data_IF_393279362012
#
_entry.id   IF_393279362012
#
_cell.length_a   1.000
_cell.length_b   1.000
_cell.length_c   1.000
_cell.angle_alpha   90.00
_cell.angle_beta   90.00
_cell.angle_gamma   90.00
#
_symmetry.space_group_name_H-M   'P 1'
#
loop_
_entity.id
_entity.type
_entity.pdbx_description
1 polymer ?
#
# COMPACT_ATOMS: atom_id res chain seq x y z
N UNK A 1 -16.70 2.01 22.06
CA UNK A 1 -16.43 1.85 21.09
C UNK A 1 -14.24 2.06 20.91
N UNK A 2 -13.34 1.62 20.54
CA UNK A 2 -12.16 2.31 20.66
C UNK A 2 -12.09 3.19 19.77
N UNK A 3 -11.16 4.22 19.33
CA UNK A 3 -10.42 4.57 18.58
C UNK A 3 -10.29 4.14 17.74
N UNK A 4 -10.41 3.83 16.48
CA UNK A 4 -9.98 2.73 15.63
C UNK A 4 -8.63 3.43 14.41
N UNK A 5 -8.34 4.43 15.11
CA UNK A 5 -6.74 5.08 14.88
C UNK A 5 -6.02 5.24 15.64
N UNK A 6 -4.84 5.86 15.27
CA UNK A 6 -3.67 6.18 16.30
C UNK A 6 -3.36 6.93 16.54
N UNK A 7 -3.51 7.76 17.91
CA UNK A 7 -2.75 9.18 18.36
C UNK A 7 -2.51 9.96 17.32
N UNK A 8 -3.37 11.48 16.86
CA UNK A 8 -3.08 12.13 15.65
C UNK A 8 -3.28 13.25 16.07
N UNK A 9 -2.36 14.22 15.10
CA UNK A 9 -2.75 16.03 15.20
C UNK A 9 -2.87 16.11 13.83
N UNK A 10 -3.53 16.72 13.24
CA UNK A 10 -3.50 17.36 12.06
C UNK A 10 -2.93 19.08 11.74
N UNK A 11 -2.28 19.48 11.60
CA UNK A 11 -1.09 20.85 11.74
C UNK A 11 -0.88 21.38 10.60
N UNK A 12 -1.44 22.38 10.40
CA UNK A 12 -0.75 23.88 8.98
C UNK A 12 0.82 23.23 9.24
N UNK A 13 1.55 23.21 7.73
CA UNK A 13 3.12 23.27 7.84
C UNK A 13 3.71 24.51 7.92
N UNK A 14 2.81 25.86 8.44
CA UNK A 14 3.37 26.51 9.11
C UNK A 14 3.36 26.59 10.61
N UNK A 15 2.89 25.92 11.18
CA UNK A 15 2.62 25.14 12.42
C UNK A 15 3.62 24.34 13.03
N UNK A 16 3.91 23.06 11.82
CA UNK A 16 4.25 21.77 11.86
C UNK A 16 5.43 21.96 13.34
N UNK A 17 6.75 22.99 12.93
CA UNK A 17 7.97 22.79 13.50
C UNK A 17 7.80 22.76 14.67
N UNK A 18 6.98 23.68 15.65
CA UNK A 18 6.29 24.13 16.58
C UNK A 18 5.59 22.69 17.79
N UNK A 19 4.77 22.40 17.19
CA UNK A 19 3.64 21.11 16.96
C UNK A 19 4.83 19.88 17.29
N UNK A 20 5.47 19.74 16.71
CA UNK A 20 6.60 18.63 16.68
C UNK A 20 7.16 18.55 17.59
N UNK A 21 7.77 19.50 18.12
CA UNK A 21 8.53 19.29 19.60
C UNK A 21 7.39 18.67 20.60
N UNK A 22 6.41 18.48 20.41
CA UNK A 22 5.45 17.75 21.66
C UNK A 22 5.42 16.53 22.04
N UNK A 23 6.15 16.23 20.46
CA UNK A 23 5.64 14.07 20.33
C UNK A 23 7.13 13.74 20.74
N UNK A 24 6.53 12.59 20.98
CA UNK A 24 8.02 11.66 21.32
C UNK A 24 8.70 11.21 20.45
N UNK A 25 9.52 10.21 20.14
CA UNK A 25 9.34 8.69 18.93
C UNK A 25 9.27 7.85 19.50
N UNK A 26 8.88 6.81 19.05
CA UNK A 26 8.72 6.87 17.29
C UNK A 26 7.46 7.38 16.60
N UNK A 27 7.32 8.42 15.63
CA UNK A 27 6.02 9.08 15.40
C UNK A 27 6.17 9.22 13.33
N UNK A 28 4.86 9.61 13.41
CA UNK A 28 4.64 9.14 11.93
C UNK A 28 4.31 10.21 11.25
N UNK A 29 5.03 10.79 9.86
CA UNK A 29 4.03 12.27 9.04
C UNK A 29 3.39 11.67 8.17
N UNK A 30 2.47 12.23 8.07
CA UNK A 30 1.87 12.16 6.68
C UNK A 30 1.38 13.40 5.99
N UNK A 31 1.17 13.46 4.31
CA UNK A 31 0.65 14.48 3.95
C UNK A 31 -0.91 14.24 4.46
N UNK A 32 -1.97 15.48 4.95
CA UNK A 32 -2.86 16.03 5.69
C UNK A 32 -3.76 16.47 4.74
N UNK A 33 -3.87 16.40 3.16
CA UNK A 33 -4.75 16.93 2.19
C UNK A 33 -5.39 16.14 1.69
N UNK A 34 -6.84 16.24 1.19
CA UNK A 34 -7.23 15.52 0.24
C UNK A 34 -6.72 15.13 -1.06
N UNK A 35 -5.44 15.50 -1.34
CA UNK A 35 -4.83 14.76 -2.15
C UNK A 35 -4.60 13.70 -2.39
N UNK A 36 -4.23 12.83 -3.83
CA UNK A 36 -4.65 11.49 -3.58
C UNK A 36 -2.89 11.16 -3.59
N UNK A 37 -2.39 10.57 -2.52
CA UNK A 37 -1.11 9.90 -2.47
C UNK A 37 -1.20 8.05 -2.30
N UNK A 38 -0.52 7.72 -3.47
CA UNK A 38 0.01 6.48 -3.63
C UNK A 38 1.22 5.57 -3.33
N UNK A 39 1.59 4.53 -2.79
CA UNK A 39 2.51 3.95 -2.11
C UNK A 39 3.12 4.32 -1.84
N UNK A 40 2.92 5.02 -0.36
CA UNK A 40 3.51 5.24 0.80
C UNK A 40 4.39 6.85 0.72
N UNK A 41 4.53 7.09 -0.72
CA UNK A 41 5.57 8.06 -0.89
C UNK A 41 5.44 9.20 0.46
N UNK A 42 4.21 9.90 0.35
CA UNK A 42 4.60 10.92 1.32
C UNK A 42 4.42 10.21 3.10
N UNK A 43 4.20 8.88 3.57
CA UNK A 43 4.50 8.26 4.81
C UNK A 43 6.44 8.88 5.45
N UNK A 44 6.17 9.42 6.20
CA UNK A 44 7.89 9.57 7.26
C UNK A 44 7.66 8.99 7.99
N UNK A 45 8.12 8.08 8.73
CA UNK A 45 8.79 7.46 9.99
C UNK A 45 9.71 8.23 10.38
N UNK A 46 9.79 8.77 11.86
CA UNK A 46 10.73 9.14 12.78
C UNK A 46 11.06 8.08 13.57
N UNK A 47 12.23 7.66 13.76
CA UNK A 47 12.86 7.04 14.78
C UNK A 47 13.81 7.97 15.73
N UNK A 48 13.98 9.10 15.29
CA UNK A 48 15.08 9.99 16.19
C UNK A 48 15.17 11.19 15.34
N UNK A 49 15.83 11.89 15.60
CA UNK A 49 16.13 13.69 14.90
C UNK A 49 16.77 13.47 13.73
N UNK A 50 17.60 12.32 13.30
CA UNK A 50 18.29 12.44 11.96
C UNK A 50 17.16 12.59 11.07
N UNK A 51 15.76 11.17 11.21
CA UNK A 51 14.62 11.09 10.20
C UNK A 51 13.96 12.55 10.19
N UNK A 52 13.72 13.07 11.68
CA UNK A 52 12.93 14.37 11.39
C UNK A 52 14.19 15.40 10.68
N UNK A 53 14.96 15.50 10.35
CA UNK A 53 15.70 16.55 9.60
C UNK A 53 15.52 16.18 8.36
N UNK A 54 15.48 14.62 8.06
CA UNK A 54 14.92 14.44 6.74
C UNK A 54 13.58 14.78 6.51
N UNK A 55 12.62 14.25 7.03
CA UNK A 55 11.27 14.34 6.72
C UNK A 55 10.92 16.00 6.42
N UNK A 56 11.48 16.87 7.69
CA UNK A 56 11.63 18.47 7.33
C UNK A 56 11.78 19.29 6.05
N UNK A 57 12.83 18.36 5.30
CA UNK A 57 13.72 18.57 4.33
C UNK A 57 12.88 17.97 2.86
N UNK A 58 12.57 17.58 3.09
CA UNK A 58 11.20 17.15 2.30
C UNK A 58 9.83 17.12 2.32
N UNK A 59 9.41 17.85 2.98
CA UNK A 59 8.88 18.77 3.18
C UNK A 59 8.66 20.18 3.18
N UNK A 60 9.77 20.70 3.14
CA UNK A 60 10.36 21.93 2.74
C UNK A 60 10.57 22.16 0.95
N UNK A 61 10.84 20.74 0.28
CA UNK A 61 10.68 20.72 -0.90
C UNK A 61 9.40 20.40 -1.82
N UNK A 62 8.41 19.75 -0.93
CA UNK A 62 7.02 19.86 -1.16
C UNK A 62 6.34 20.80 -0.97
N UNK A 63 6.40 21.74 -0.06
CA UNK A 63 5.46 23.07 0.06
C UNK A 63 4.48 23.84 -1.10
N UNK A 64 5.11 23.43 -1.95
CA UNK A 64 4.19 23.69 -3.27
C UNK A 64 2.81 22.88 -3.42
N UNK A 65 2.78 21.58 -2.88
CA UNK A 65 1.65 20.53 -2.99
C UNK A 65 0.67 20.07 -1.98
N UNK A 66 1.42 20.44 -0.91
CA UNK A 66 0.80 20.35 0.85
C UNK A 66 0.75 21.36 1.66
N UNK A 67 -0.87 21.84 2.26
CA UNK A 67 -1.14 22.52 2.75
C UNK A 67 -1.30 22.08 4.62
N UNK A 68 -1.32 20.92 5.08
CA UNK A 68 -1.69 20.22 6.05
C UNK A 68 -0.82 18.87 6.33
N UNK A 69 -0.86 18.50 7.37
CA UNK A 69 -0.11 17.70 8.01
C UNK A 69 -0.72 16.73 8.97
N UNK A 70 0.02 15.11 8.74
CA UNK A 70 -0.75 14.75 9.91
C UNK A 70 0.32 14.23 10.77
N UNK A 71 0.63 14.39 12.09
CA UNK A 71 1.62 13.61 13.25
C UNK A 71 0.87 12.39 13.84
N UNK A 72 1.01 11.20 13.28
CA UNK A 72 0.60 9.88 14.12
C UNK A 72 1.67 9.33 15.11
N UNK A 73 1.09 8.94 16.24
CA UNK A 73 1.65 8.01 17.00
C UNK A 73 2.13 6.35 15.66
N UNK A 74 3.22 6.39 15.96
CA UNK A 74 3.72 5.17 15.14
C UNK A 74 3.46 3.66 16.73
N UNK A 75 2.56 3.13 15.90
CA UNK A 75 2.10 1.34 16.11
C UNK A 75 3.46 0.34 15.77
N UNK A 76 3.48 0.15 17.05
CA UNK A 76 4.78 -1.38 17.17
C UNK A 76 3.27 -2.74 16.26
N UNK A 77 3.55 -3.08 15.07
CA UNK A 77 3.04 -3.41 14.77
C UNK A 77 2.79 -5.01 14.74
N UNK A 78 2.07 -5.91 15.04
CA UNK A 78 2.40 -7.10 15.28
C UNK A 78 2.09 -8.02 13.67
N UNK A 79 0.87 -7.39 13.10
CA UNK A 79 0.60 -7.68 11.43
C UNK A 79 -0.47 -6.35 10.89
N UNK A 80 0.20 -6.64 9.63
CA UNK A 80 -0.44 -5.45 8.84
C UNK A 80 -1.58 -5.64 7.58
N UNK A 81 -2.65 -5.79 7.99
CA UNK A 81 -3.97 -6.28 6.82
C UNK A 81 -4.33 -5.34 5.87
N UNK A 82 -4.68 -5.58 4.26
CA UNK A 82 -5.48 -4.55 3.88
C UNK A 82 -6.42 -5.76 3.73
N UNK A 83 -7.74 -4.94 4.21
CA UNK A 83 -9.37 -6.11 4.48
C UNK A 83 -9.70 -5.36 3.25
N UNK A 84 -10.79 -5.94 2.67
CA UNK A 84 -11.42 -5.60 1.11
C UNK A 84 -12.50 -5.92 1.22
N UNK A 85 -13.75 -4.74 0.84
CA UNK A 85 -15.30 -5.03 0.97
C UNK A 85 -15.35 -4.43 -0.34
N UNK A 86 -16.57 -4.96 -0.79
CA UNK A 86 -17.86 -4.59 -1.55
C UNK A 86 -19.26 -3.85 -0.99
N UNK A 87 -19.76 -3.07 -1.50
CA UNK A 87 -21.26 -2.41 -1.33
C UNK A 87 -22.10 -2.52 -2.82
N UNK A 88 -23.09 -2.90 -2.75
CA UNK A 88 -23.98 -2.70 -3.31
C UNK A 88 -25.55 -2.28 -2.76
N UNK A 89 -26.80 -1.90 -3.37
CA UNK A 89 -28.11 -1.79 -2.93
C UNK A 89 -28.50 -3.50 -2.65
N UNK A 90 -27.95 -4.39 -3.67
CA UNK A 90 -28.93 -5.74 -4.06
C UNK A 90 -28.35 -6.27 -2.79
N UNK A 91 -26.89 -6.56 -2.49
CA UNK A 91 -26.28 -7.20 -2.22
C UNK A 91 -25.79 -6.91 -0.53
N UNK A 92 -26.03 -5.65 -0.26
CA UNK A 92 -25.49 -5.35 1.08
C UNK A 92 -23.93 -5.27 0.66
N UNK A 93 -23.46 -5.11 2.43
CA UNK A 93 -22.10 -5.24 2.33
C UNK A 93 -21.50 -6.73 2.18
N UNK A 94 -20.49 -6.75 1.49
CA UNK A 94 -19.68 -8.42 1.19
C UNK A 94 -18.39 -7.90 1.77
N UNK A 95 -17.87 -8.85 2.22
CA UNK A 95 -16.20 -9.09 2.55
C UNK A 95 -15.53 -9.18 1.89
N UNK A 96 -14.66 -9.32 0.83
CA UNK A 96 -14.53 -9.58 -0.47
C UNK A 96 -12.87 -10.70 -0.10
N UNK A 97 -12.48 -10.53 0.86
CA UNK A 97 -10.92 -11.15 1.40
C UNK A 97 -9.99 -10.19 2.08
N UNK A 98 -8.67 -10.25 2.53
CA UNK A 98 -7.75 -9.70 3.13
C UNK A 98 -6.04 -10.02 2.69
N UNK A 99 -5.55 -9.26 2.55
CA UNK A 99 -4.07 -8.94 2.04
C UNK A 99 -3.24 -8.85 3.28
N UNK A 100 -2.04 -10.02 3.34
CA UNK A 100 -0.85 -8.82 4.10
C UNK A 100 -0.11 -7.89 3.62
N UNK A 101 0.38 -6.84 4.60
CA UNK A 101 0.61 -5.64 3.46
C UNK A 101 1.95 -5.89 3.73
N UNK A 102 2.97 -6.03 2.74
CA UNK A 102 4.31 -5.58 2.95
C UNK A 102 5.08 -4.34 3.11
N UNK A 103 5.45 -4.22 4.20
CA UNK A 103 6.16 -2.42 3.95
C UNK A 103 7.67 -3.19 4.60
N UNK A 104 8.30 -1.96 3.99
CA UNK A 104 9.78 -2.19 4.77
C UNK A 104 9.64 -1.36 6.02
N UNK A 105 11.28 -1.16 6.48
CA UNK A 105 11.37 -0.20 7.95
C UNK A 105 10.92 1.28 8.42
N UNK A 106 10.76 2.10 6.72
CA UNK A 106 10.02 3.36 6.40
C UNK A 106 8.70 3.59 6.12
N UNK A 107 8.31 2.30 5.84
CA UNK A 107 6.62 2.04 5.45
C UNK A 107 6.38 2.44 4.67
N UNK A 108 7.69 2.48 3.42
CA UNK A 108 7.47 2.07 1.53
C UNK A 108 7.02 0.71 1.60
N UNK A 109 5.69 0.91 0.73
CA UNK A 109 4.75 0.03 0.26
C UNK A 109 6.05 -0.98 -0.72
N UNK A 110 6.08 -2.32 -0.22
CA UNK A 110 6.57 -3.85 -1.07
C UNK A 110 5.50 -4.58 -1.42
N UNK A 111 4.18 -4.04 -1.75
CA UNK A 111 3.06 -5.39 -2.46
C UNK A 111 2.51 -5.47 -1.17
N UNK A 112 1.95 -6.59 -1.67
CA UNK A 112 0.72 -7.14 -0.65
C UNK A 112 1.00 -9.38 -1.13
N UNK A 113 0.57 -9.89 -0.03
CA UNK A 113 0.83 -11.00 -0.13
C UNK A 113 -0.81 -12.09 0.03
N UNK A 114 -1.06 -13.18 -0.32
CA UNK A 114 -2.60 -13.81 0.21
C UNK A 114 -2.13 -14.12 1.88
N UNK A 115 -3.18 -13.88 2.41
CA UNK A 115 -3.43 -14.45 3.77
C UNK A 115 -4.83 -15.45 3.75
N UNK A 116 -4.45 -16.10 5.02
CA UNK A 116 -5.98 -17.43 5.14
C UNK A 116 -6.03 -16.96 6.25
N UNK A 117 -5.36 -16.46 7.10
CA UNK A 117 -6.11 -16.41 8.88
C UNK A 117 -5.84 -15.33 9.24
N UNK A 118 -7.19 -14.76 8.84
CA UNK A 118 -7.36 -13.07 9.12
C UNK A 118 -8.63 -13.13 10.94
N UNK A 119 -8.03 -12.98 11.17
CA UNK A 119 -8.64 -12.62 12.85
C UNK A 119 -10.21 -11.59 12.26
N UNK A 120 -11.49 -12.47 12.59
CA UNK A 120 -12.46 -12.06 13.01
C UNK A 120 -12.60 -10.64 13.13
N UNK A 121 -12.20 -10.04 14.60
CA UNK A 121 -12.15 -8.58 14.94
C UNK A 121 -11.85 -7.70 13.90
N UNK A 122 -10.75 -8.23 13.17
CA UNK A 122 -10.24 -7.34 12.20
C UNK A 122 -10.85 -6.92 10.81
N UNK A 123 -11.71 -8.16 10.51
CA UNK A 123 -12.39 -7.86 9.58
C UNK A 123 -14.02 -7.31 9.77
N UNK A 124 -14.17 -7.90 11.27
CA UNK A 124 -15.27 -7.18 11.47
C UNK A 124 -14.67 -5.14 12.15
N UNK A 125 -13.74 -4.49 12.58
CA UNK A 125 -13.20 -3.47 12.38
C UNK A 125 -13.41 -2.74 11.16
N UNK A 126 -12.74 -3.62 9.48
CA UNK A 126 -13.16 -3.11 8.56
C UNK A 126 -14.71 -3.23 7.98
N UNK A 127 -15.18 -4.07 8.36
CA UNK A 127 -16.81 -3.59 8.29
C UNK A 127 -17.60 -2.55 8.60
N UNK A 128 -16.91 -2.07 9.80
CA UNK A 128 -17.09 -1.07 10.92
C UNK A 128 -17.11 0.02 9.53
N UNK A 129 -15.68 0.26 9.29
CA UNK A 129 -15.47 1.07 8.34
C UNK A 129 -16.34 1.68 7.23
N UNK A 130 -16.83 0.15 6.68
CA UNK A 130 -17.40 0.22 5.20
C UNK A 130 -19.00 0.66 5.51
N UNK A 131 -19.02 0.51 6.57
CA UNK A 131 -20.89 0.76 7.42
C UNK A 131 -20.91 1.96 7.45
N UNK A 132 -19.81 2.72 7.99
CA UNK A 132 -19.60 4.74 8.02
C UNK A 132 -19.74 5.03 6.47
N UNK A 133 -19.02 4.14 5.64
CA UNK A 133 -18.90 5.23 4.62
C UNK A 133 -19.91 4.72 3.37
N UNK A 134 -21.17 3.64 3.81
CA UNK A 134 -22.14 3.52 3.06
C UNK A 134 -23.12 4.37 3.51
N UNK A 135 -23.21 4.80 4.91
CA UNK A 135 -23.99 5.63 5.28
C UNK A 135 -23.84 7.04 5.02
N UNK A 136 -23.01 7.51 4.30
CA UNK A 136 -22.33 8.55 3.67
C UNK A 136 -22.15 8.74 2.19
N UNK A 137 -23.16 7.63 1.84
CA UNK A 137 -23.50 7.29 0.65
C UNK A 137 -22.67 6.82 -0.32
N UNK A 138 -21.19 6.20 0.11
CA UNK A 138 -20.58 5.05 -0.27
C UNK A 138 -20.90 4.31 -1.21
N UNK A 139 -20.42 4.06 -2.51
CA UNK A 139 -21.15 2.67 -3.55
C UNK A 139 -19.63 2.28 -4.09
N UNK A 140 -19.91 0.80 -3.89
CA UNK A 140 -18.04 0.57 -4.78
C UNK A 140 -17.51 -0.58 -3.91
N UNK A 141 -16.14 -0.44 -4.49
CA UNK A 141 -15.07 -1.35 -3.62
C UNK A 141 -14.38 -0.07 -3.27
N UNK A 142 -14.08 -1.01 -1.39
CA UNK A 142 -13.25 -0.56 -0.69
C UNK A 142 -12.49 -0.89 -0.28
N UNK A 143 -10.99 -0.56 0.55
CA UNK A 143 -9.77 -1.77 1.14
C UNK A 143 -8.86 -0.73 1.92
N UNK A 144 -9.31 -1.16 3.17
CA UNK A 144 -8.84 -0.44 4.68
C UNK A 144 -7.44 -1.28 5.09
N UNK A 145 -6.11 -0.75 5.20
CA UNK A 145 -5.18 -0.89 5.82
C UNK A 145 -5.01 -0.68 7.47
N UNK A 146 -5.34 -1.85 7.46
CA UNK A 146 -4.93 -2.33 9.35
C UNK A 146 -3.89 -2.45 9.90
N UNK A 147 -3.76 -2.38 11.01
CA UNK A 147 -2.49 -2.68 12.14
C UNK A 147 -2.90 -2.97 12.99
N UNK A 148 -2.58 -4.43 13.28
CA UNK A 148 -2.95 -4.78 14.63
C UNK A 148 -1.52 -4.91 15.86
N UNK A 149 -1.37 -4.04 16.89
CA UNK A 149 -0.45 -4.33 17.92
C UNK A 149 -0.28 -5.38 18.59
N UNK A 150 0.68 -5.60 19.56
CA UNK A 150 0.54 -6.99 20.44
C UNK A 150 -0.62 -7.05 21.33
N UNK A 151 -1.39 -6.31 21.56
CA UNK A 151 -2.38 -6.03 22.50
C UNK A 151 -3.70 -6.68 21.55
N UNK A 152 -3.88 -6.82 20.48
CA UNK A 152 -4.86 -7.20 19.16
C UNK A 152 -5.78 -6.05 19.37
N UNK A 153 -5.15 -4.77 19.66
CA UNK A 153 -5.93 -3.84 19.16
C UNK A 153 -5.80 -3.17 17.40
N UNK A 154 -6.74 -2.54 17.37
CA UNK A 154 -7.32 -2.82 15.51
C UNK A 154 -6.61 -1.31 15.26
N UNK A 155 -6.32 -0.67 14.57
CA UNK A 155 -5.75 0.64 14.00
C UNK A 155 -6.17 0.81 12.51
N UNK A 156 -6.91 1.73 11.94
CA UNK A 156 -7.07 2.17 10.62
C UNK A 156 -5.79 3.19 10.43
N UNK A 157 -5.19 2.46 9.24
CA UNK A 157 -3.83 3.73 8.68
C UNK A 157 -4.06 4.11 7.55
N UNK A 158 -4.87 3.73 6.93
CA UNK A 158 -5.44 4.38 5.44
C UNK A 158 -6.71 3.96 5.13
N UNK A 159 -7.25 4.57 4.67
CA UNK A 159 -8.65 4.60 4.16
C UNK A 159 -8.93 4.86 2.65
N UNK A 160 -8.99 3.46 1.98
CA UNK A 160 -9.03 3.41 0.37
C UNK A 160 -10.31 3.16 -0.09
N UNK A 161 -11.41 4.45 0.15
CA UNK A 161 -12.47 3.98 -0.96
C UNK A 161 -12.61 3.94 -2.38
N UNK A 162 -11.90 2.97 -2.94
CA UNK A 162 -11.68 2.63 -4.40
C UNK A 162 -10.83 1.53 -4.11
N UNK A 163 -10.83 0.31 -5.21
CA UNK A 163 -10.12 -0.55 -5.49
C UNK A 163 -8.63 -0.03 -5.03
N UNK A 164 -7.04 -1.01 -4.81
CA UNK A 164 -6.41 -0.84 -4.17
C UNK A 164 -5.69 -1.80 -4.83
N UNK A 165 -4.04 -2.30 -4.69
CA UNK A 165 -3.40 -3.07 -5.42
C UNK A 165 -3.55 -4.53 -5.04
N UNK A 166 -4.12 -5.24 -3.84
CA UNK A 166 -4.62 -6.56 -3.71
C UNK A 166 -6.03 -6.52 -4.09
N UNK A 167 -6.61 -5.47 -4.68
CA UNK A 167 -8.09 -5.85 -4.68
C UNK A 167 -7.61 -7.10 -6.12
N UNK A 168 -7.52 -7.02 -7.13
CA UNK A 168 -7.18 -7.51 -8.40
C UNK A 168 -6.98 -8.89 -8.09
N UNK A 169 -6.01 -9.09 -6.99
CA UNK A 169 -5.12 -10.34 -6.51
C UNK A 169 -6.32 -11.39 -6.01
N UNK A 170 -6.89 -10.72 -5.06
CA UNK A 170 -8.00 -11.31 -4.41
C UNK A 170 -8.89 -12.06 -5.10
N UNK A 171 -9.96 -11.04 -6.16
CA UNK A 171 -10.42 -11.28 -6.82
C UNK A 171 -9.75 -12.53 -7.83
N UNK A 172 -8.67 -12.50 -8.52
CA UNK A 172 -7.98 -13.85 -9.14
C UNK A 172 -7.98 -15.16 -8.26
N UNK A 173 -8.06 -14.79 -6.74
CA UNK A 173 -7.35 -16.08 -5.99
C UNK A 173 -7.60 -17.57 -6.36
N UNK A 174 -8.89 -17.29 -7.16
CA UNK A 174 -9.64 -18.70 -6.95
C UNK A 174 -8.67 -19.31 -8.89
N UNK A 175 -8.89 -18.13 -9.76
CA UNK A 175 -8.45 -18.71 -10.89
C UNK A 175 -6.75 -19.37 -10.68
N UNK A 176 -5.75 -18.22 -10.00
CA UNK A 176 -4.85 -18.41 -10.19
C UNK A 176 -4.11 -19.72 -9.50
N UNK A 177 -5.29 -20.28 -8.40
CA UNK A 177 -5.27 -21.75 -7.66
C UNK A 177 -3.95 -21.75 -7.01
N UNK A 178 -3.05 -21.01 -6.85
CA UNK A 178 -1.90 -20.99 -6.13
C UNK A 178 -1.91 -21.41 -4.55
N UNK A 179 -0.60 -21.81 -4.09
CA UNK A 179 -0.33 -21.53 -2.53
C UNK A 179 0.26 -20.19 -1.87
N UNK A 180 0.88 -19.46 -2.93
CA UNK A 180 1.03 -18.39 -2.49
C UNK A 180 1.27 -17.38 -3.91
N UNK A 181 0.73 -16.08 -3.45
CA UNK A 181 0.33 -15.07 -4.44
C UNK A 181 0.87 -13.92 -4.01
N UNK A 182 2.02 -12.97 -4.87
CA UNK A 182 2.17 -11.43 -3.90
C UNK A 182 1.60 -10.45 -5.56
N UNK A 183 1.11 -9.63 -4.91
CA UNK A 183 0.64 -8.06 -6.30
C UNK A 183 2.21 -7.17 -5.44
N UNK A 184 2.79 -6.76 -7.27
CA UNK A 184 3.53 -5.97 -7.06
C UNK A 184 3.58 -4.67 -7.91
N UNK A 185 4.05 -3.43 -7.88
CA UNK A 185 3.99 -2.78 -9.05
C UNK A 185 5.85 -2.71 -9.80
N UNK A 186 5.99 -2.63 -10.76
CA UNK A 186 7.63 -2.38 -11.12
C UNK A 186 7.88 -1.05 -11.76
N UNK A 187 8.54 -0.55 -11.84
CA UNK A 187 9.04 0.53 -13.42
C UNK A 187 10.74 -0.17 -14.12
N UNK A 188 10.78 0.34 -15.20
CA UNK A 188 11.43 0.07 -15.73
C UNK A 188 12.82 1.30 -15.18
N UNK A 189 14.19 0.51 -15.38
CA UNK A 189 15.21 1.25 -15.03
C UNK A 189 15.70 1.94 -15.53
N UNK A 190 15.91 1.86 -16.90
CA UNK A 190 16.30 2.85 -18.17
C UNK A 190 15.48 2.34 -19.37
N UNK A 191 15.99 1.12 -19.89
CA UNK A 191 15.17 0.25 -20.92
C UNK A 191 14.11 -0.11 -21.28
N UNK A 192 13.04 0.39 -21.50
CA UNK A 192 11.81 0.00 -21.58
C UNK A 192 11.80 -1.57 -22.63
N UNK A 193 12.43 -1.03 -23.45
CA UNK A 193 11.96 -2.04 -24.33
C UNK A 193 12.62 -3.52 -23.48
N UNK A 194 14.00 -3.67 -23.14
CA UNK A 194 14.35 -4.57 -22.05
C UNK A 194 13.32 -5.05 -20.99
N UNK A 195 13.03 -4.21 -20.57
CA UNK A 195 11.77 -4.55 -19.19
C UNK A 195 10.62 -4.91 -19.80
N UNK A 196 10.13 -4.81 -20.95
CA UNK A 196 8.95 -5.67 -21.42
C UNK A 196 9.17 -6.75 -21.70
N UNK A 197 10.52 -7.33 -22.61
CA UNK A 197 10.56 -8.34 -23.15
C UNK A 197 10.94 -9.43 -21.54
N UNK A 198 11.60 -8.39 -20.54
CA UNK A 198 11.92 -9.43 -19.37
C UNK A 198 10.21 -9.98 -18.78
N UNK A 199 9.48 -8.99 -18.52
CA UNK A 199 8.20 -9.76 -18.01
C UNK A 199 7.22 -10.08 -19.40
N UNK A 200 7.80 -10.79 -20.77
CA UNK A 200 6.85 -11.15 -21.20
C UNK A 200 7.64 -12.56 -20.94
N UNK A 201 8.62 -12.56 -20.91
CA UNK A 201 9.49 -14.03 -20.85
C UNK A 201 8.92 -15.19 -19.01
N UNK A 202 8.85 -14.21 -17.88
CA UNK A 202 7.83 -14.58 -17.09
C UNK A 202 6.39 -15.14 -17.16
N UNK A 203 6.15 -13.93 -17.81
CA UNK A 203 4.72 -14.17 -17.92
C UNK A 203 4.57 -15.56 -19.01
N UNK A 204 5.31 -15.58 -19.92
CA UNK A 204 5.18 -16.42 -20.56
C UNK A 204 5.55 -18.61 -19.76
N UNK A 205 6.58 -18.03 -18.94
CA UNK A 205 6.62 -19.36 -18.06
C UNK A 205 5.55 -19.23 -16.78
N UNK A 206 4.17 -18.83 -16.72
CA UNK A 206 3.28 -18.96 -16.02
C UNK A 206 3.73 -18.74 -14.49
N UNK A 207 4.69 -17.98 -14.30
CA UNK A 207 4.71 -17.69 -12.87
C UNK A 207 4.41 -16.03 -12.18
N UNK A 208 4.04 -15.26 -13.15
CA UNK A 208 3.83 -14.46 -13.33
C UNK A 208 2.86 -14.07 -14.05
N UNK A 209 1.44 -13.23 -13.60
CA UNK A 209 0.38 -12.93 -14.49
C UNK A 209 0.35 -11.02 -14.23
N UNK A 210 -0.02 -10.66 -15.37
CA UNK A 210 -0.04 -9.18 -15.88
C UNK A 210 -1.35 -8.39 -15.42
N UNK A 211 -1.42 -7.73 -15.10
CA UNK A 211 -2.80 -6.62 -14.40
C UNK A 211 -2.90 -5.55 -15.33
N UNK A 212 -1.16 -5.09 -15.40
CA UNK A 212 -1.70 -3.48 -16.15
C UNK A 212 -0.19 -3.13 -17.14
N UNK A 213 0.15 -2.45 -17.42
CA UNK A 213 1.59 -2.49 -18.68
C UNK A 213 1.70 -0.59 -18.82
N UNK A 214 1.80 0.46 -18.14
CA UNK A 214 2.22 1.69 -18.46
C UNK A 214 3.41 1.51 -20.04
N UNK A 215 3.13 1.98 -21.14
CA UNK A 215 4.77 2.01 -21.71
C UNK A 215 4.98 3.64 -21.73
N UNK A 216 5.99 3.38 -21.46
CA UNK A 216 6.75 5.09 -20.92
C UNK A 216 6.94 5.40 -22.46
N UNK A 217 7.95 4.68 -23.47
CA UNK A 217 7.79 5.04 -25.01
C UNK A 217 6.91 5.65 -25.68
N UNK A 218 5.74 5.14 -25.00
CA UNK A 218 4.41 5.81 -25.83
C UNK A 218 4.33 7.46 -26.64
N UNK A 219 4.43 8.43 -25.79
CA UNK A 219 4.53 9.90 -26.10
C UNK A 219 5.80 10.14 -26.44
N UNK A 220 6.90 9.44 -26.42
CA UNK A 220 7.94 9.57 -27.46
C UNK A 220 8.67 10.88 -27.16
N UNK A 221 8.88 11.93 -26.09
CA UNK A 221 9.19 13.03 -26.12
C UNK A 221 10.40 13.07 -24.95
N UNK A 222 10.27 12.16 -24.10
CA UNK A 222 11.11 11.92 -23.10
C UNK A 222 10.58 10.61 -22.47
N UNK A 223 12.12 9.96 -21.85
CA UNK A 223 12.26 8.86 -21.34
C UNK A 223 11.56 8.21 -20.06
N UNK A 224 10.50 8.51 -20.04
CA UNK A 224 9.56 7.85 -19.23
C UNK A 224 9.58 6.59 -19.17
N UNK A 225 9.71 6.22 -16.94
CA UNK A 225 9.97 4.95 -17.31
C UNK A 225 8.17 4.19 -17.25
N UNK A 226 8.73 3.04 -18.08
CA UNK A 226 7.22 1.99 -18.15
C UNK A 226 7.05 1.32 -16.73
N UNK A 227 5.84 1.52 -16.11
CA UNK A 227 5.23 0.42 -15.23
C UNK A 227 4.69 -0.74 -15.02
N UNK A 228 4.70 -1.10 -14.61
CA UNK A 228 4.07 -2.87 -14.33
C UNK A 228 3.46 -3.81 -13.32
N UNK A 229 1.92 -3.57 -13.38
CA UNK A 229 1.53 -4.06 -12.31
C UNK A 229 1.03 -5.41 -12.75
N UNK A 230 1.58 -6.36 -11.48
CA UNK A 230 0.94 -7.80 -11.40
C UNK A 230 1.21 -8.61 -10.26
N UNK A 231 0.81 -9.77 -10.66
CA UNK A 231 0.64 -10.78 -9.44
C UNK A 231 1.47 -12.11 -10.06
N UNK A 232 2.88 -12.53 -8.36
CA UNK A 232 3.45 -13.02 -8.76
C UNK A 232 2.81 -14.54 -8.13
N UNK A 233 2.95 -15.62 -8.42
CA UNK A 233 1.73 -17.49 -8.34
C UNK A 233 3.06 -17.80 -8.12
N UNK A 234 2.75 -19.07 -7.45
CA UNK A 234 3.40 -20.40 -7.43
C UNK A 234 2.88 -21.51 -6.28
N UNK A 235 3.46 -22.70 -6.08
CA UNK A 235 2.75 -23.49 -4.97
C UNK A 235 3.32 -22.93 -3.78
N UNK A 236 4.41 -22.01 -3.16
CA UNK A 236 5.03 -21.45 -2.17
C UNK A 236 6.10 -20.41 -2.51
N UNK A 237 6.00 -19.72 -1.23
CA UNK A 237 6.34 -18.33 -0.85
C UNK A 237 8.00 -18.54 -1.39
N UNK A 238 8.80 -19.38 -0.98
CA UNK A 238 10.28 -19.78 -1.52
C UNK A 238 10.39 -19.57 -3.17
N UNK A 239 9.30 -20.29 -3.76
CA UNK A 239 9.81 -20.44 -4.72
C UNK A 239 9.34 -18.95 -5.85
N UNK A 240 8.19 -18.44 -5.37
CA UNK A 240 7.74 -17.24 -5.65
C UNK A 240 8.69 -16.12 -5.44
N UNK A 241 9.16 -15.94 -4.51
CA UNK A 241 10.44 -14.76 -4.20
C UNK A 241 11.68 -15.25 -5.03
N UNK A 242 12.12 -16.62 -5.52
CA UNK A 242 12.74 -16.80 -6.25
C UNK A 242 12.76 -16.28 -7.49
N UNK A 243 11.81 -16.12 -8.09
CA UNK A 243 10.90 -16.12 -9.88
C UNK A 243 11.06 -14.45 -9.27
N UNK A 244 11.21 -13.91 -8.28
CA UNK A 244 11.04 -12.41 -8.48
C UNK A 244 11.81 -11.78 -8.02
N UNK A 245 13.33 -12.38 -6.97
CA UNK A 245 15.05 -11.90 -6.98
C UNK A 245 15.75 -12.61 -8.46
N UNK A 246 14.98 -13.18 -9.30
CA UNK A 246 15.70 -13.45 -10.38
C UNK A 246 15.46 -12.44 -11.58
N UNK A 247 13.74 -11.99 -11.64
CA UNK A 247 13.65 -11.14 -12.47
C UNK A 247 14.33 -9.47 -12.03
N UNK A 248 14.03 -9.52 -10.71
CA UNK A 248 14.90 -8.10 -10.83
C UNK A 248 15.80 -7.96 -11.09
N UNK A 249 17.15 -9.37 -11.22
CA UNK A 249 18.44 -9.04 -10.90
C UNK A 249 18.90 -8.80 -12.87
N UNK A 250 17.68 -9.70 -13.24
CA UNK A 250 17.68 -9.12 -14.83
C UNK A 250 17.45 -8.10 -15.21
N UNK A 251 17.10 -7.41 -14.76
CA UNK A 251 16.50 -5.75 -14.83
C UNK A 251 18.06 -4.76 -14.37
N UNK A 252 18.49 -5.56 -13.79
CA UNK A 252 19.91 -4.91 -12.79
C UNK A 252 20.87 -4.57 -13.82
N UNK A 253 20.87 -6.21 -14.89
CA UNK A 253 22.34 -5.90 -15.73
C UNK A 253 21.72 -5.43 -17.06
N UNK A 254 21.03 -4.17 -17.24
CA UNK A 254 21.05 -3.25 -18.57
C UNK A 254 21.09 -1.46 -18.22
#
# INVERSE_FOLDING_TARGET
>A
MGSFYPKRKVVKIEQFENEIKNWEFPFVIKPGDDLPTAGGYGVMICYHDADLQKAITRIKEATAETNSLIIEQKIEEKANYCVQFAYSESLGIQYLGAATQLTDKYGFYNGNENTTNVPEYVIEAGRQIMEIGVNQGFFGVAGFDLLVDEDDNVYAIDLNFRQNGSTSMLLLANELNSGYQKFYSYHSKGDNTHFFNTILKYVKEGSLYPLSYYDGDWYGEDKVKSRFGCIWHGDSKETVLENERAFLAELEHY
#
